data_IF_665202491472
#
_entry.id   IF_665202491472
#
_cell.length_a   1.000
_cell.length_b   1.000
_cell.length_c   1.000
_cell.angle_alpha   90.00
_cell.angle_beta   90.00
_cell.angle_gamma   90.00
#
_symmetry.space_group_name_H-M   'P 1'
#
loop_
_entity.id
_entity.type
_entity.pdbx_description
1 polymer ?
#
# COMPACT_ATOMS: atom_id res chain seq x y z
N UNK A 1 -13.81 6.83 26.60
CA UNK A 1 -14.13 6.56 25.18
C UNK A 1 -13.33 5.51 24.81
N UNK A 2 -13.90 4.48 23.63
CA UNK A 2 -13.24 3.24 23.67
C UNK A 2 -12.62 3.86 21.99
N UNK A 3 -11.31 2.87 22.04
CA UNK A 3 -10.51 2.84 20.24
C UNK A 3 -11.04 1.73 19.46
N UNK A 4 -11.58 2.81 18.45
CA UNK A 4 -11.96 2.26 16.99
C UNK A 4 -10.70 2.24 16.52
N UNK A 5 -10.55 0.95 16.02
CA UNK A 5 -9.74 0.64 14.47
C UNK A 5 -10.42 1.27 13.24
N UNK A 6 -12.00 1.09 13.15
CA UNK A 6 -12.30 1.40 12.10
C UNK A 6 -12.55 2.92 11.55
N UNK A 7 -12.71 3.77 12.54
CA UNK A 7 -12.91 4.73 12.47
C UNK A 7 -11.38 5.40 12.31
N UNK A 8 -10.69 4.79 13.21
CA UNK A 8 -9.00 5.25 12.71
C UNK A 8 -8.73 4.97 11.28
N UNK A 9 -8.69 4.26 10.90
CA UNK A 9 -8.78 3.88 9.42
C UNK A 9 -9.10 4.60 8.46
N UNK A 10 -10.30 5.18 8.70
CA UNK A 10 -11.47 6.11 8.03
C UNK A 10 -10.75 7.51 8.13
N UNK A 11 -10.62 7.93 9.59
CA UNK A 11 -9.95 8.81 9.72
C UNK A 11 -8.25 9.28 8.90
N UNK A 12 -7.64 7.91 8.72
CA UNK A 12 -6.07 7.96 8.39
C UNK A 12 -6.51 7.94 6.78
N UNK A 13 -7.45 7.57 6.32
CA UNK A 13 -7.90 7.63 4.92
C UNK A 13 -8.37 8.87 3.99
N UNK A 14 -9.37 9.56 5.14
CA UNK A 14 -9.20 11.31 5.24
C UNK A 14 -8.61 12.05 4.74
N UNK A 15 -7.50 11.80 6.01
CA UNK A 15 -6.32 12.81 5.74
C UNK A 15 -5.28 12.71 4.54
N UNK A 16 -4.86 11.19 4.05
CA UNK A 16 -4.60 10.78 2.88
C UNK A 16 -5.26 11.54 1.84
N UNK A 17 -6.43 10.76 1.69
CA UNK A 17 -7.27 11.21 0.33
C UNK A 17 -7.80 12.58 0.34
N UNK A 18 -8.12 13.44 1.49
CA UNK A 18 -8.55 14.37 0.90
C UNK A 18 -10.21 14.34 0.77
N UNK A 19 -10.72 13.21 1.13
CA UNK A 19 -12.32 12.60 1.09
C UNK A 19 -13.00 12.61 2.46
N UNK A 20 -13.95 13.53 3.02
CA UNK A 20 -14.57 13.09 4.10
C UNK A 20 -15.67 12.01 3.47
N UNK A 21 -15.12 10.72 4.29
CA UNK A 21 -16.86 9.85 5.01
C UNK A 21 -18.40 10.64 5.77
N UNK A 22 -19.31 9.96 5.49
CA UNK A 22 -20.15 10.62 5.85
C UNK A 22 -20.82 10.17 7.35
N UNK A 23 -19.73 8.87 8.01
CA UNK A 23 -19.48 8.58 9.32
C UNK A 23 -19.05 9.35 10.53
N UNK A 24 -18.43 10.58 10.11
CA UNK A 24 -18.15 11.29 10.69
C UNK A 24 -18.67 12.53 11.41
N UNK A 25 -19.58 12.84 10.84
CA UNK A 25 -20.87 13.40 11.26
C UNK A 25 -21.62 12.55 12.00
N UNK A 26 -22.04 11.11 11.86
CA UNK A 26 -22.69 10.92 13.00
C UNK A 26 -22.48 10.35 13.73
N UNK A 27 -20.51 9.91 14.20
CA UNK A 27 -19.96 9.76 14.87
C UNK A 27 -20.13 10.75 16.34
N UNK A 28 -20.11 10.94 17.68
CA UNK A 28 -19.85 11.61 18.41
C UNK A 28 -18.76 12.59 18.37
N UNK A 29 -18.65 13.56 19.37
CA UNK A 29 -17.35 14.75 18.23
C UNK A 29 -16.52 14.35 19.32
N UNK A 30 -16.60 13.98 20.55
CA UNK A 30 -15.55 13.30 21.76
C UNK A 30 -15.11 11.66 21.40
N UNK A 31 -16.09 11.14 21.04
CA UNK A 31 -15.53 9.76 19.97
C UNK A 31 -14.58 9.71 18.76
N UNK A 32 -14.88 10.90 18.07
CA UNK A 32 -13.48 11.26 16.75
C UNK A 32 -12.64 12.09 17.72
N UNK A 33 -12.46 12.93 18.50
CA UNK A 33 -11.33 13.82 19.20
C UNK A 33 -10.58 12.92 19.64
N UNK A 34 -11.34 11.29 20.56
CA UNK A 34 -10.41 10.68 21.22
C UNK A 34 -9.48 10.22 20.41
N UNK A 35 -9.96 9.10 19.14
CA UNK A 35 -9.64 8.26 18.11
C UNK A 35 -8.55 9.06 16.86
N UNK A 36 -8.99 10.04 16.92
CA UNK A 36 -7.60 11.06 15.97
C UNK A 36 -6.80 11.39 16.85
N UNK A 37 -6.78 11.77 18.43
CA UNK A 37 -6.35 12.14 19.31
C UNK A 37 -5.28 10.88 19.36
N UNK A 38 -5.74 9.44 19.55
CA UNK A 38 -4.77 8.31 19.15
C UNK A 38 -3.56 8.11 18.29
N UNK A 39 -4.27 8.67 16.94
CA UNK A 39 -3.43 8.79 15.94
C UNK A 39 -2.63 9.82 15.67
N UNK A 40 -2.39 10.71 16.79
CA UNK A 40 -1.32 11.95 16.49
C UNK A 40 -0.36 11.75 17.42
N UNK A 41 -0.94 10.58 18.84
CA UNK A 41 0.17 10.32 20.23
C UNK A 41 0.89 8.71 19.36
N UNK A 42 0.48 8.07 18.17
CA UNK A 42 1.08 6.98 17.78
C UNK A 42 2.34 7.41 16.39
N UNK A 43 1.95 8.50 16.26
CA UNK A 43 3.24 9.60 15.21
C UNK A 43 2.22 8.88 13.70
N UNK A 44 1.20 8.45 13.79
CA UNK A 44 0.69 8.04 12.32
C UNK A 44 0.69 9.35 11.55
N UNK A 45 0.08 10.74 12.09
CA UNK A 45 -0.42 11.70 11.81
C UNK A 45 0.24 12.58 11.96
N UNK A 46 0.86 13.82 11.76
CA UNK A 46 1.11 15.46 12.37
C UNK A 46 -0.17 15.97 12.51
N UNK A 47 -0.27 16.36 13.50
CA UNK A 47 -1.79 17.21 14.08
C UNK A 47 -1.51 17.76 15.44
N UNK A 48 -2.68 18.33 15.57
CA UNK A 48 -2.53 18.78 16.98
C UNK A 48 -3.51 18.43 18.06
N UNK A 49 -3.38 18.38 19.04
CA UNK A 49 -4.75 18.19 20.06
C UNK A 49 -4.66 18.78 20.99
N UNK A 50 -6.69 19.13 21.30
CA UNK A 50 -6.83 19.78 22.24
C UNK A 50 -7.41 19.37 23.44
N UNK A 51 -6.70 19.30 24.78
CA UNK A 51 -7.28 19.13 25.63
C UNK A 51 -8.31 19.57 26.55
N UNK A 52 -9.00 18.84 26.92
CA UNK A 52 -10.04 19.65 28.14
C UNK A 52 -9.07 20.03 29.61
N UNK A 53 -10.38 20.38 30.42
CA UNK A 53 -10.06 20.83 31.49
C UNK A 53 -9.73 20.01 32.59
N UNK A 54 -10.09 18.60 31.85
CA UNK A 54 -9.84 17.02 32.89
C UNK A 54 -9.09 16.32 32.60
N UNK A 55 -7.87 17.06 31.31
CA UNK A 55 -7.11 16.47 30.83
C UNK A 55 -7.52 15.13 28.91
N UNK A 56 -8.79 15.28 29.28
CA UNK A 56 -9.30 14.54 27.73
C UNK A 56 -9.02 15.29 26.73
N UNK A 57 -8.99 14.26 25.57
CA UNK A 57 -8.99 14.94 24.26
C UNK A 57 -10.47 15.63 23.84
N UNK A 58 -10.38 16.74 23.49
CA UNK A 58 -11.97 17.26 23.00
C UNK A 58 -11.78 17.79 21.85
N UNK A 59 -10.67 17.95 21.21
CA UNK A 59 -10.76 18.27 19.89
C UNK A 59 -9.17 17.57 19.05
N UNK A 60 -8.99 17.07 18.31
CA UNK A 60 -7.82 17.12 17.36
C UNK A 60 -7.91 17.87 15.91
N UNK A 61 -6.88 18.40 15.43
CA UNK A 61 -6.69 18.65 14.01
C UNK A 61 -5.33 18.11 13.40
N UNK A 62 -5.89 17.04 12.63
CA UNK A 62 -5.12 15.83 11.56
C UNK A 62 -4.72 17.15 10.24
N UNK A 63 -3.48 16.92 9.95
CA UNK A 63 -2.83 17.64 9.06
C UNK A 63 -2.24 16.70 7.84
N UNK A 64 -1.37 16.13 8.25
CA UNK A 64 -0.77 15.18 7.06
C UNK A 64 -0.43 13.80 7.84
N UNK A 65 -0.38 12.90 6.91
CA UNK A 65 0.08 11.45 7.44
C UNK A 65 1.59 11.77 7.70
N UNK A 66 2.44 11.44 8.68
CA UNK A 66 3.81 10.67 8.63
C UNK A 66 4.01 9.67 7.72
N UNK A 67 5.31 9.44 7.56
CA UNK A 67 5.67 8.21 7.09
C UNK A 67 5.46 6.84 7.50
N UNK A 68 5.13 6.40 8.88
CA UNK A 68 4.58 5.69 9.17
C UNK A 68 3.10 5.64 9.35
N UNK A 69 2.23 6.42 8.98
CA UNK A 69 1.19 6.46 8.65
C UNK A 69 0.91 6.18 7.47
N UNK A 70 1.41 6.48 6.37
CA UNK A 70 1.49 5.83 4.61
C UNK A 70 1.80 4.51 5.15
N UNK A 71 2.95 4.14 6.08
CA UNK A 71 3.03 2.40 5.71
C UNK A 71 2.23 1.31 6.70
N UNK A 72 1.20 2.59 7.65
CA UNK A 72 0.14 1.52 7.87
C UNK A 72 -0.93 0.97 7.27
N UNK A 73 -1.16 2.12 6.50
CA UNK A 73 -2.12 1.93 5.55
C UNK A 73 -1.88 1.57 4.81
N UNK A 74 -0.57 1.16 3.73
CA UNK A 74 -0.39 0.62 2.86
C UNK A 74 -0.68 -1.01 3.36
N UNK A 75 -0.29 -0.86 4.99
CA UNK A 75 0.00 -2.51 5.28
C UNK A 75 -1.60 -3.36 4.92
N UNK A 76 -2.41 -2.08 5.33
CA UNK A 76 -3.93 -2.41 5.53
C UNK A 76 -4.41 -2.81 4.25
N UNK A 77 -4.04 -1.80 3.31
CA UNK A 77 -4.46 -1.98 1.97
C UNK A 77 -4.16 -3.11 1.47
N UNK A 78 -2.65 -3.46 1.60
CA UNK A 78 -2.40 -4.82 0.91
C UNK A 78 -2.88 -6.14 2.00
N UNK A 79 -3.27 -5.95 3.19
CA UNK A 79 -3.74 -7.31 3.96
C UNK A 79 -5.26 -7.61 3.33
N UNK A 80 -5.86 -6.45 3.12
CA UNK A 80 -7.60 -6.19 2.54
C UNK A 80 -7.18 -6.81 1.32
N UNK A 81 -6.21 -6.71 -0.01
CA UNK A 81 -5.66 -7.46 -0.55
C UNK A 81 -5.25 -8.69 -1.01
N UNK A 82 -5.42 -9.20 0.40
CA UNK A 82 -5.38 -10.46 0.10
C UNK A 82 -6.75 -11.19 0.78
N UNK A 83 -7.30 -11.61 -0.53
CA UNK A 83 -8.44 -12.74 -0.43
C UNK A 83 -7.85 -13.64 0.25
N UNK A 84 -8.94 -14.66 1.00
CA UNK A 84 -8.79 -15.96 1.31
C UNK A 84 -8.64 -16.73 -0.78
N UNK A 85 -7.68 -16.97 -0.64
CA UNK A 85 -7.35 -17.17 -1.90
C UNK A 85 -7.24 -18.95 -1.75
N UNK A 86 -8.45 -19.31 -2.42
CA UNK A 86 -8.32 -21.11 -2.71
C UNK A 86 -7.83 -21.27 -4.06
N UNK A 87 -7.32 -20.08 -4.59
CA UNK A 87 -6.78 -20.56 -6.51
C UNK A 87 -5.12 -20.66 -5.47
N UNK A 88 -4.38 -21.23 -6.34
CA UNK A 88 -3.21 -21.23 -6.34
C UNK A 88 -1.95 -20.30 -7.01
N UNK A 89 -1.42 -19.79 -6.19
CA UNK A 89 -0.50 -18.31 -6.42
C UNK A 89 -0.16 -18.89 -8.01
N UNK A 90 -0.52 -17.46 -8.79
CA UNK A 90 -0.21 -17.82 -10.14
C UNK A 90 0.54 -16.66 -10.64
N UNK A 91 1.57 -16.04 -9.70
CA UNK A 91 1.91 -14.99 -9.62
C UNK A 91 3.64 -15.63 -9.93
N UNK A 92 3.48 -16.16 -10.93
CA UNK A 92 4.82 -16.73 -11.48
C UNK A 92 6.04 -15.89 -12.13
N UNK A 93 6.33 -14.53 -11.88
CA UNK A 93 7.45 -13.70 -11.95
C UNK A 93 7.79 -13.27 -11.06
N UNK A 94 9.17 -13.01 -10.87
CA UNK A 94 10.10 -12.80 -9.37
C UNK A 94 11.03 -11.70 -10.18
N UNK A 95 11.41 -11.37 -11.54
CA UNK A 95 11.96 -10.03 -11.61
C UNK A 95 11.63 -10.02 -13.08
N UNK A 96 11.21 -8.69 -13.38
CA UNK A 96 10.69 -7.78 -14.87
C UNK A 96 12.26 -7.10 -15.37
N UNK A 97 12.15 -7.16 -16.18
CA UNK A 97 13.17 -6.33 -16.73
C UNK A 97 12.15 -5.67 -18.10
N UNK A 98 12.46 -4.55 -17.55
CA UNK A 98 11.66 -3.21 -18.99
C UNK A 98 13.09 -2.76 -19.62
N UNK A 99 12.74 -2.64 -20.94
CA UNK A 99 14.23 -2.38 -21.79
C UNK A 99 13.04 -2.11 -23.70
N UNK A 100 13.86 -1.26 -24.43
CA UNK A 100 13.75 -0.80 -25.02
C UNK A 100 13.80 -2.22 -26.28
N UNK A 101 13.71 -1.94 -27.41
CA UNK A 101 13.43 -3.31 -28.19
C UNK A 101 15.25 -3.46 -28.92
N UNK A 102 15.79 -1.91 -29.03
CA UNK A 102 17.12 -1.88 -29.33
C UNK A 102 17.95 -2.81 -28.60
N UNK A 103 17.66 -2.28 -26.71
CA UNK A 103 18.34 -3.28 -25.79
C UNK A 103 18.53 -4.32 -25.70
N UNK A 104 17.26 -5.46 -26.49
CA UNK A 104 17.32 -7.00 -26.30
C UNK A 104 18.11 -8.12 -25.81
N UNK A 105 19.49 -7.67 -26.92
CA UNK A 105 20.56 -8.44 -26.34
C UNK A 105 20.70 -8.25 -24.88
N UNK A 106 20.81 -7.32 -24.28
CA UNK A 106 21.55 -7.19 -23.26
C UNK A 106 21.08 -7.37 -22.38
N UNK A 107 19.44 -6.98 -22.31
CA UNK A 107 18.71 -7.24 -21.42
C UNK A 107 18.72 -9.14 -21.46
N UNK A 108 18.96 -10.13 -22.73
CA UNK A 108 18.80 -11.01 -22.66
C UNK A 108 20.22 -11.85 -21.98
N UNK A 109 21.60 -10.81 -21.84
CA UNK A 109 22.35 -11.19 -21.08
C UNK A 109 22.11 -11.00 -19.85
N UNK A 110 21.79 -10.02 -19.25
CA UNK A 110 21.05 -9.86 -18.15
C UNK A 110 20.17 -11.12 -17.27
N UNK A 111 19.00 -10.99 -18.52
CA UNK A 111 18.43 -12.65 -17.73
C UNK A 111 18.59 -13.99 -17.71
N UNK A 112 20.09 -13.74 -18.06
CA UNK A 112 20.46 -14.84 -18.42
C UNK A 112 21.71 -14.96 -16.95
N UNK A 113 22.37 -13.95 -16.97
CA UNK A 113 23.00 -13.56 -15.28
C UNK A 113 21.88 -13.92 -14.17
N UNK A 114 21.18 -13.16 -14.08
CA UNK A 114 19.63 -13.83 -13.12
C UNK A 114 19.24 -14.94 -12.90
N UNK A 115 18.99 -15.49 -14.23
CA UNK A 115 18.94 -16.86 -14.34
C UNK A 115 20.22 -17.86 -13.86
N UNK A 116 21.02 -17.87 -13.73
CA UNK A 116 22.47 -18.73 -13.47
C UNK A 116 22.73 -17.93 -11.70
N UNK A 117 22.94 -16.75 -11.17
CA UNK A 117 23.17 -16.41 -10.26
C UNK A 117 22.02 -16.69 -9.25
N UNK A 118 20.80 -16.61 -9.18
CA UNK A 118 20.02 -16.75 -7.97
C UNK A 118 19.28 -17.97 -8.71
N UNK A 119 19.61 -18.93 -9.44
CA UNK A 119 19.19 -20.43 -10.07
C UNK A 119 17.45 -20.53 -10.10
N UNK A 120 16.96 -18.89 -10.75
CA UNK A 120 15.43 -18.79 -11.18
C UNK A 120 15.50 -19.57 -12.60
N UNK A 121 13.92 -20.17 -12.66
CA UNK A 121 13.74 -20.82 -13.47
C UNK A 121 13.20 -19.58 -14.89
N UNK A 122 13.64 -19.53 -15.97
CA UNK A 122 13.21 -18.87 -16.89
C UNK A 122 12.13 -18.43 -16.85
N UNK A 123 10.58 -19.22 -16.37
CA UNK A 123 9.51 -19.00 -16.21
C UNK A 123 9.12 -17.55 -15.20
N UNK A 124 10.30 -17.15 -14.59
CA UNK A 124 10.77 -16.75 -13.34
C UNK A 124 10.84 -14.98 -13.64
N UNK A 125 11.10 -15.32 -15.18
CA UNK A 125 11.85 -13.90 -15.43
C UNK A 125 11.05 -13.69 -16.77
N UNK A 126 10.83 -12.15 -16.67
CA UNK A 126 10.01 -11.36 -17.82
C UNK A 126 10.85 -10.31 -18.59
N UNK A 127 10.67 -9.86 -19.68
CA UNK A 127 11.61 -9.01 -20.64
C UNK A 127 10.06 -8.61 -21.31
N UNK A 128 10.66 -7.09 -21.57
CA UNK A 128 9.44 -6.41 -22.57
C UNK A 128 9.77 -7.43 -24.19
N UNK A 129 10.75 -7.80 -24.73
CA UNK A 129 11.33 -8.29 -25.81
C UNK A 129 12.13 -8.98 -26.52
N UNK A 130 12.55 -9.81 -25.12
CA UNK A 130 12.85 -10.71 -25.67
C UNK A 130 12.43 -12.20 -25.75
N UNK A 131 12.73 -12.65 -26.71
CA UNK A 131 12.23 -14.23 -26.93
C UNK A 131 12.79 -15.13 -26.01
N UNK A 132 11.56 -16.14 -25.28
CA UNK A 132 12.01 -16.83 -24.27
C UNK A 132 11.98 -16.47 -22.64
N UNK A 133 11.79 -15.00 -22.57
CA UNK A 133 11.41 -14.52 -21.40
C UNK A 133 10.43 -13.74 -21.74
N UNK A 134 9.84 -13.13 -22.52
CA UNK A 134 8.39 -12.36 -23.25
C UNK A 134 7.62 -12.79 -22.31
N UNK A 135 6.84 -11.75 -21.83
CA UNK A 135 5.43 -11.60 -21.48
C UNK A 135 4.35 -12.01 -22.40
N UNK A 136 3.74 -13.47 -21.81
CA UNK A 136 2.98 -13.93 -22.60
C UNK A 136 1.68 -12.96 -23.61
N UNK A 137 1.57 -12.99 -24.47
CA UNK A 137 0.87 -12.66 -25.85
C UNK A 137 -0.82 -11.99 -24.86
N UNK A 138 -1.26 -11.45 -25.11
CA UNK A 138 -2.55 -10.89 -24.54
C UNK A 138 -2.85 -10.54 -23.29
N UNK A 139 -1.24 -9.76 -22.44
CA UNK A 139 -1.23 -10.07 -21.27
C UNK A 139 -1.51 -8.34 -20.60
N UNK A 140 -2.89 -7.96 -20.14
CA UNK A 140 -2.43 -6.50 -19.65
C UNK A 140 -0.98 -5.86 -18.68
N UNK A 141 -0.36 -5.37 -19.02
CA UNK A 141 0.58 -5.32 -18.55
C UNK A 141 0.73 -4.29 -17.25
N UNK A 142 -0.68 -3.67 -16.74
CA UNK A 142 -1.39 -3.40 -15.66
C UNK A 142 -1.29 -3.98 -14.83
N UNK A 143 -2.20 -5.41 -15.05
CA UNK A 143 -2.55 -6.22 -14.41
C UNK A 143 -1.71 -7.31 -13.11
N UNK A 144 -0.02 -7.24 -14.22
CA UNK A 144 0.93 -8.10 -13.81
C UNK A 144 2.32 -7.87 -13.80
N UNK A 145 2.40 -6.32 -13.61
CA UNK A 145 3.86 -5.38 -12.76
C UNK A 145 3.64 -5.08 -11.35
N UNK A 146 1.72 -5.08 -10.93
CA UNK A 146 1.53 -4.95 -9.28
C UNK A 146 1.54 -5.88 -8.78
#
# INVERSE_FOLDING_TARGET
MRRDRELQIKLLRQVRDRIDDPVFQETPKEQLAYNAGLLIDEGLVDGRKVKGNQGQCVGAALISLTPAGHDFLEAIDLAAQSPTSIHPPTHTMTIFISHSSQDAELAGKLAKLFQLSFSLPSTEIRCTSVNGYRLPVGTATDQRLR
#
